data_IF_361161560863
#
_entry.id   IF_361161560863
#
_cell.length_a   1.000
_cell.length_b   1.000
_cell.length_c   1.000
_cell.angle_alpha   90.00
_cell.angle_beta   90.00
_cell.angle_gamma   90.00
#
_symmetry.space_group_name_H-M   'P 1'
#
loop_
_entity.id
_entity.type
_entity.pdbx_description
1 polymer ?
#
# COMPACT_ATOMS: atom_id res chain seq x y z
N UNK A 1 48.86 -1.36 -16.61
CA UNK A 1 47.83 -2.46 -16.90
C UNK A 1 47.55 -2.69 -15.39
N UNK A 2 48.22 -3.45 -14.73
CA UNK A 2 47.78 -4.23 -13.52
C UNK A 2 46.67 -3.23 -12.56
N UNK A 3 47.40 -1.80 -12.38
CA UNK A 3 46.47 -0.95 -11.20
C UNK A 3 45.25 -0.85 -12.26
N UNK A 4 45.08 -0.42 -13.16
CA UNK A 4 43.77 -0.40 -13.94
C UNK A 4 42.91 -1.54 -13.36
N UNK A 5 42.94 -2.85 -14.01
CA UNK A 5 42.43 -4.14 -13.81
C UNK A 5 42.06 -3.67 -12.48
N UNK A 6 42.94 -4.23 -11.17
CA UNK A 6 43.07 -3.93 -9.77
C UNK A 6 41.81 -2.36 -9.63
N UNK A 7 41.90 -1.35 -9.57
CA UNK A 7 40.90 -0.63 -9.87
C UNK A 7 39.37 -0.72 -10.03
N UNK A 8 39.58 -1.17 -11.06
CA UNK A 8 37.86 -1.83 -11.95
C UNK A 8 37.70 -3.11 -10.54
N UNK A 9 38.59 -4.19 -10.67
CA UNK A 9 37.52 -4.89 -9.87
C UNK A 9 37.09 -4.50 -8.38
N UNK A 10 38.23 -3.70 -7.84
CA UNK A 10 37.64 -3.12 -6.55
C UNK A 10 36.50 -2.32 -6.15
N UNK A 11 36.46 -1.67 -7.58
CA UNK A 11 34.89 -0.67 -7.68
C UNK A 11 33.82 -1.71 -8.03
N UNK A 12 34.41 -2.81 -8.97
CA UNK A 12 32.99 -3.59 -9.28
C UNK A 12 32.65 -4.71 -7.77
N UNK A 13 33.99 -4.48 -7.26
CA UNK A 13 33.15 -5.94 -6.11
C UNK A 13 32.64 -4.78 -4.82
N UNK A 14 33.11 -3.33 -4.84
CA UNK A 14 31.86 -2.37 -3.72
C UNK A 14 31.08 -2.32 -3.92
N UNK A 15 30.22 -2.08 -5.39
CA UNK A 15 28.95 -1.56 -6.24
C UNK A 15 28.19 -3.10 -5.75
N UNK A 16 28.95 -4.42 -6.18
CA UNK A 16 28.19 -5.29 -5.92
C UNK A 16 27.79 -5.75 -4.32
N UNK A 17 28.76 -5.52 -3.48
CA UNK A 17 28.60 -5.30 -2.58
C UNK A 17 27.25 -5.01 -1.53
N UNK A 18 27.26 -3.69 -2.27
CA UNK A 18 26.34 -2.68 -1.69
C UNK A 18 24.80 -3.10 -1.77
N UNK A 19 24.87 -3.39 -3.08
CA UNK A 19 23.52 -3.99 -3.79
C UNK A 19 22.79 -5.41 -2.82
N UNK A 20 24.37 -6.45 -3.09
CA UNK A 20 23.79 -7.39 -1.70
C UNK A 20 23.54 -7.14 -0.74
N UNK A 21 23.89 -6.43 0.21
CA UNK A 21 23.81 -5.80 1.13
C UNK A 21 22.08 -4.95 1.62
N UNK A 22 21.88 -4.47 0.67
CA UNK A 22 20.75 -3.68 0.31
C UNK A 22 19.33 -4.45 0.07
N UNK A 23 19.75 -5.89 -0.46
CA UNK A 23 18.82 -7.21 -1.01
C UNK A 23 18.88 -7.77 0.58
N UNK A 24 20.02 -7.91 1.25
CA UNK A 24 19.63 -8.75 2.46
C UNK A 24 19.02 -7.17 3.32
N UNK A 25 19.09 -6.51 3.19
CA UNK A 25 18.41 -5.56 4.52
C UNK A 25 16.58 -5.61 3.89
N UNK A 26 16.55 -5.40 2.80
CA UNK A 26 14.82 -5.51 2.21
C UNK A 26 14.54 -6.74 2.24
N UNK A 27 14.98 -8.29 2.24
CA UNK A 27 14.82 -9.42 2.86
C UNK A 27 14.11 -9.14 4.39
N UNK A 28 15.31 -8.79 4.86
CA UNK A 28 14.95 -8.70 6.41
C UNK A 28 13.89 -7.61 6.79
N UNK A 29 13.97 -6.31 6.27
CA UNK A 29 12.65 -5.63 6.31
C UNK A 29 11.03 -6.65 6.18
N UNK A 30 11.37 -7.13 4.95
CA UNK A 30 10.17 -8.10 4.73
C UNK A 30 9.61 -8.86 5.42
N UNK A 31 10.48 -9.76 6.08
CA UNK A 31 10.33 -10.67 7.18
C UNK A 31 10.40 -10.22 8.17
N UNK A 32 10.10 -9.32 8.84
CA UNK A 32 10.12 -8.94 10.31
C UNK A 32 9.56 -7.89 10.52
N UNK A 33 8.71 -6.93 9.42
CA UNK A 33 8.10 -6.13 9.18
C UNK A 33 7.18 -5.77 8.51
N UNK A 34 7.07 -6.59 7.31
CA UNK A 34 5.87 -6.29 6.15
C UNK A 34 5.43 -7.52 6.39
N UNK A 35 5.49 -8.42 6.60
CA UNK A 35 4.94 -9.65 6.29
C UNK A 35 3.99 -9.77 7.82
N UNK A 36 4.94 -9.70 8.42
CA UNK A 36 3.78 -10.12 9.61
C UNK A 36 2.63 -8.49 10.05
N UNK A 37 2.68 -7.28 9.12
CA UNK A 37 1.58 -6.55 9.54
C UNK A 37 0.38 -6.67 8.22
N UNK A 38 1.07 -7.35 7.11
CA UNK A 38 0.24 -8.28 5.96
C UNK A 38 -0.71 -9.12 6.80
N UNK A 39 -0.19 -9.92 7.46
CA UNK A 39 -0.99 -11.03 8.25
C UNK A 39 -1.99 -10.85 9.30
N UNK A 40 -1.12 -9.36 9.88
CA UNK A 40 -2.24 -8.63 10.65
C UNK A 40 -3.79 -8.36 9.79
N UNK A 41 -3.12 -7.34 9.25
CA UNK A 41 -4.36 -6.70 7.94
C UNK A 41 -5.46 -7.64 7.61
N UNK A 42 -4.72 -9.03 7.19
CA UNK A 42 -5.93 -10.15 6.59
C UNK A 42 -6.69 -10.64 7.46
N UNK A 43 -5.89 -10.75 9.00
CA UNK A 43 -7.13 -11.12 9.93
C UNK A 43 -8.08 -10.20 10.10
N UNK A 44 -7.94 -9.21 10.28
CA UNK A 44 -8.75 -8.29 10.41
C UNK A 44 -9.72 -7.80 9.29
N UNK A 45 -9.26 -8.35 8.13
CA UNK A 45 -9.98 -8.26 7.03
C UNK A 45 -10.97 -9.33 7.19
N UNK A 46 -10.52 -10.73 7.32
CA UNK A 46 -11.23 -11.40 7.47
C UNK A 46 -12.29 -11.63 8.35
N UNK A 47 -11.88 -10.88 9.71
CA UNK A 47 -13.01 -10.86 10.54
C UNK A 47 -14.39 -9.43 10.03
N UNK A 48 -14.07 -8.98 9.61
CA UNK A 48 -15.09 -7.56 9.10
C UNK A 48 -15.92 -8.41 8.05
N UNK A 49 -15.47 -9.04 6.87
CA UNK A 49 -16.01 -10.03 5.67
C UNK A 49 -16.90 -10.99 6.55
N UNK A 50 -16.50 -11.54 7.77
CA UNK A 50 -17.23 -12.52 7.94
C UNK A 50 -18.16 -12.44 9.44
N UNK A 51 -18.25 -11.11 9.41
CA UNK A 51 -19.08 -10.33 10.54
C UNK A 51 -20.21 -9.93 9.78
N UNK A 52 -19.94 -9.72 8.73
CA UNK A 52 -21.11 -8.70 7.71
C UNK A 52 -21.09 -6.90 8.04
N UNK A 53 -19.81 -7.12 9.08
CA UNK A 53 -20.05 -5.17 9.07
C UNK A 53 -19.31 -4.96 7.68
N UNK A 54 -18.50 -5.63 7.12
CA UNK A 54 -17.78 -5.48 5.27
C UNK A 54 -18.75 -5.00 4.53
N UNK A 55 -20.00 -5.37 4.60
CA UNK A 55 -21.54 -5.47 3.64
C UNK A 55 -22.20 -3.44 3.91
N UNK A 56 -21.96 -3.33 5.26
CA UNK A 56 -22.18 -1.99 5.24
C UNK A 56 -21.35 -1.01 5.17
N UNK A 57 -19.95 -1.29 5.28
CA UNK A 57 -19.31 -0.35 4.61
C UNK A 57 -18.89 -0.83 3.40
N UNK A 58 -18.66 -1.50 2.62
CA UNK A 58 -19.31 -1.57 1.50
C UNK A 58 -20.04 -0.85 0.89
N UNK A 59 -21.28 -1.19 1.25
CA UNK A 59 -22.46 -0.15 0.67
C UNK A 59 -22.63 1.11 0.97
N UNK A 60 -21.67 1.85 1.93
CA UNK A 60 -21.46 3.27 1.97
C UNK A 60 -20.28 3.39 1.12
N UNK A 61 -19.14 2.93 0.79
CA UNK A 61 -18.08 2.77 -0.12
C UNK A 61 -18.81 3.17 -1.65
N UNK A 62 -19.62 1.39 -1.45
CA UNK A 62 -19.98 2.02 -3.39
C UNK A 62 -20.59 3.33 -3.88
N UNK A 63 -20.90 4.02 -2.89
CA UNK A 63 -21.62 5.29 -3.46
C UNK A 63 -20.69 6.48 -3.46
N UNK A 64 -19.28 6.26 -3.04
CA UNK A 64 -18.14 7.07 -3.04
C UNK A 64 -17.29 6.32 -4.30
N UNK A 65 -17.09 4.96 -4.71
CA UNK A 65 -16.41 4.66 -5.52
C UNK A 65 -16.50 4.54 -6.97
N UNK A 66 -18.38 4.27 -7.32
CA UNK A 66 -18.66 4.71 -8.59
C UNK A 66 -18.75 5.64 -8.85
N UNK A 67 -17.83 7.24 -8.55
CA UNK A 67 -17.82 8.33 -9.63
C UNK A 67 -16.52 8.61 -9.01
N UNK A 68 -16.14 9.59 -9.79
CA UNK A 68 -14.54 10.80 -9.74
C UNK A 68 -15.33 11.67 -8.48
N UNK A 69 -16.08 12.40 -8.29
CA UNK A 69 -16.27 13.06 -7.24
C UNK A 69 -15.80 12.20 -5.87
N UNK A 70 -16.87 11.15 -5.77
CA UNK A 70 -16.49 10.39 -4.52
C UNK A 70 -15.11 9.86 -3.89
N UNK A 71 -14.48 9.23 -5.13
CA UNK A 71 -13.18 8.96 -4.88
C UNK A 71 -11.82 10.32 -4.65
N UNK A 72 -12.39 11.53 -5.36
CA UNK A 72 -11.97 12.21 -5.02
C UNK A 72 -12.04 12.93 -3.23
N UNK A 73 -13.23 13.03 -2.78
CA UNK A 73 -13.54 13.04 -1.66
C UNK A 73 -12.53 11.83 -0.21
N UNK A 74 -12.56 10.39 -0.47
CA UNK A 74 -11.68 9.72 -0.04
C UNK A 74 -10.12 10.20 -0.42
N UNK A 75 -9.82 10.67 -1.36
CA UNK A 75 -8.19 11.05 -1.10
C UNK A 75 -8.48 12.31 -0.56
N UNK A 76 -8.86 13.09 -0.75
CA UNK A 76 -8.92 14.38 0.29
C UNK A 76 -8.93 14.06 1.91
N UNK A 77 -9.75 13.05 2.55
CA UNK A 77 -9.52 12.30 3.68
C UNK A 77 -8.36 11.49 4.20
N UNK A 78 -7.65 10.68 3.03
CA UNK A 78 -6.80 10.07 3.31
C UNK A 78 -5.63 10.56 3.14
N UNK A 79 -5.81 11.95 2.41
CA UNK A 79 -4.38 13.02 2.40
C UNK A 79 -4.29 13.51 3.50
N UNK A 80 -5.04 14.02 4.59
CA UNK A 80 -5.15 14.54 5.99
C UNK A 80 -3.39 14.61 6.78
N UNK A 81 -2.86 15.09 6.86
CA UNK A 81 -1.22 15.41 7.23
C UNK A 81 -1.37 14.49 8.71
N UNK A 82 -2.33 15.30 9.55
CA UNK A 82 -2.22 14.91 11.02
C UNK A 82 -2.44 13.14 11.23
N UNK A 83 -3.27 12.92 9.82
CA UNK A 83 -3.96 11.34 10.12
C UNK A 83 -2.41 10.31 10.08
N UNK A 84 -1.76 10.98 9.03
CA UNK A 84 -0.64 10.12 8.40
C UNK A 84 -0.11 9.30 9.44
N UNK A 85 0.92 10.17 10.69
CA UNK A 85 1.47 9.56 11.89
C UNK A 85 0.70 9.16 12.59
N UNK A 86 -0.88 9.03 13.18
CA UNK A 86 -1.32 8.23 13.80
C UNK A 86 -1.78 7.04 12.83
N UNK A 87 -1.64 7.46 11.57
CA UNK A 87 -2.17 6.13 10.51
C UNK A 87 -0.90 5.04 10.60
N UNK A 88 -0.02 5.20 11.32
CA UNK A 88 0.62 3.12 11.24
C UNK A 88 -0.52 2.24 11.35
N UNK A 89 -1.23 2.73 12.23
CA UNK A 89 -2.63 1.54 12.40
C UNK A 89 -3.47 1.79 11.25
N UNK A 90 -3.70 2.85 10.60
CA UNK A 90 -4.77 4.08 10.06
C UNK A 90 -4.91 3.58 8.44
N UNK A 91 -3.20 3.44 7.66
CA UNK A 91 -3.09 2.48 6.40
C UNK A 91 -4.26 1.65 6.41
N UNK A 92 -5.02 0.75 7.37
CA UNK A 92 -6.16 -0.15 7.11
C UNK A 92 -7.23 0.29 6.86
N UNK A 93 -7.29 1.82 7.04
CA UNK A 93 -8.77 2.14 6.48
C UNK A 93 -8.75 2.45 5.07
N UNK A 94 -7.24 2.70 4.06
CA UNK A 94 -7.26 2.88 2.84
C UNK A 94 -7.05 1.34 2.10
N UNK A 95 -6.53 0.46 3.18
CA UNK A 95 -6.33 -0.85 2.58
C UNK A 95 -7.41 -1.27 2.46
N UNK A 96 -8.48 -1.37 3.26
CA UNK A 96 -9.50 -1.82 3.49
C UNK A 96 -10.79 -1.71 2.39
N UNK A 97 -10.39 -0.04 2.08
CA UNK A 97 -11.38 0.65 1.03
C UNK A 97 -10.55 0.07 -0.33
N UNK A 98 -9.65 0.10 0.21
CA UNK A 98 -8.86 -0.62 -1.67
C UNK A 98 -9.55 -1.90 -1.67
N UNK A 99 -9.72 -3.01 -0.68
CA UNK A 99 -9.84 -4.38 -0.67
C UNK A 99 -11.48 -4.62 -1.10
N UNK A 100 -12.42 -3.44 -0.51
CA UNK A 100 -13.60 -3.45 -1.04
C UNK A 100 -14.23 -2.88 -2.36
N UNK A 101 -13.46 -1.74 -2.62
CA UNK A 101 -13.47 -1.67 -3.99
C UNK A 101 -13.23 -2.99 -5.11
N UNK A 102 -11.99 -3.20 -4.76
CA UNK A 102 -11.10 -4.25 -6.00
C UNK A 102 -12.23 -5.56 -5.77
N UNK A 103 -12.63 -5.57 -4.32
CA UNK A 103 -13.86 -7.25 -4.93
C UNK A 103 -15.32 -6.27 -5.16
N UNK A 104 -15.48 -5.47 -5.32
CA UNK A 104 -16.70 -4.90 -5.79
C UNK A 104 -16.60 -4.87 -7.46
N UNK A 105 -15.14 -3.87 -8.22
CA UNK A 105 -14.93 -4.28 -9.15
C UNK A 105 -14.96 -5.35 -10.15
N UNK A 106 -14.09 -6.49 -9.37
CA UNK A 106 -14.17 -8.18 -9.48
C UNK A 106 -15.84 -8.70 -9.52
N UNK A 107 -16.61 -8.36 -9.04
CA UNK A 107 -18.09 -8.83 -9.20
C UNK A 107 -19.10 -7.91 -10.36
N UNK A 108 -18.45 -6.71 -10.99
CA UNK A 108 -19.05 -6.07 -11.64
C UNK A 108 -19.63 -5.07 -11.61
N UNK A 109 -19.60 -4.72 -10.02
CA UNK A 109 -20.73 -3.40 -9.50
C UNK A 109 -20.31 -1.91 -9.65
N UNK A 110 -18.55 -2.30 -10.21
CA UNK A 110 -17.81 -0.93 -10.38
C UNK A 110 -17.15 -1.05 -11.60
N UNK A 111 -17.41 0.10 -12.30
CA UNK A 111 -16.47 -0.45 -13.52
C UNK A 111 -15.46 -0.37 -13.00
N UNK A 112 -14.47 -0.88 -14.39
CA UNK A 112 -13.09 -1.35 -14.14
C UNK A 112 -12.35 0.43 -14.38
N UNK A 113 -12.39 1.32 -15.31
CA UNK A 113 -11.84 2.09 -15.47
C UNK A 113 -11.70 3.12 -14.01
N UNK A 114 -12.44 2.90 -13.04
CA UNK A 114 -12.57 3.26 -11.61
C UNK A 114 -11.26 2.86 -10.89
N UNK A 115 -10.58 1.48 -11.25
CA UNK A 115 -9.65 0.71 -10.87
C UNK A 115 -9.01 1.97 -10.23
N UNK A 116 -7.95 2.40 -11.54
CA UNK A 116 -6.96 3.77 -11.24
C UNK A 116 -6.93 5.11 -10.43
N UNK A 117 -8.18 5.60 -10.75
CA UNK A 117 -8.76 6.57 -9.81
C UNK A 117 -9.09 6.26 -8.28
N UNK A 118 -9.11 4.69 -8.34
CA UNK A 118 -9.93 4.03 -6.47
C UNK A 118 -7.92 4.00 -5.96
N UNK A 119 -7.21 3.80 -7.07
CA UNK A 119 -5.87 3.20 -6.22
C UNK A 119 -5.14 4.83 -5.67
N UNK A 120 -5.15 6.01 -6.75
CA UNK A 120 -5.08 7.18 -6.16
C UNK A 120 -5.75 7.60 -4.95
N UNK A 121 -7.03 7.47 -5.27
CA UNK A 121 -7.42 7.79 -4.15
C UNK A 121 -7.12 7.30 -2.39
N UNK A 122 -7.01 6.13 -2.52
CA UNK A 122 -6.71 5.67 -1.12
C UNK A 122 -5.51 5.37 -1.13
N UNK A 123 -4.58 6.26 -1.84
CA UNK A 123 -3.34 6.00 -1.64
C UNK A 123 -2.34 7.63 -1.81
N UNK A 124 -3.29 8.55 -1.37
CA UNK A 124 -2.56 9.93 -1.49
C UNK A 124 -1.15 9.77 -0.48
N UNK A 125 -0.62 10.26 -1.20
CA UNK A 125 1.10 10.25 -1.00
C UNK A 125 1.44 11.21 0.66
N UNK A 126 1.10 10.94 1.55
CA UNK A 126 1.57 12.80 2.61
C UNK A 126 2.04 12.44 3.85
N UNK A 127 2.89 12.78 4.39
CA UNK A 127 3.85 13.07 5.60
C UNK A 127 4.87 11.64 5.44
N UNK A 128 4.18 10.79 6.24
CA UNK A 128 4.56 10.02 7.08
C UNK A 128 5.11 8.80 5.74
N UNK A 129 4.71 8.43 4.88
CA UNK A 129 5.51 7.91 3.58
C UNK A 129 6.92 8.40 3.73
N UNK A 130 7.56 9.01 4.09
CA UNK A 130 8.71 9.83 4.08
C UNK A 130 9.81 10.02 5.19
N UNK A 131 9.35 9.39 6.16
CA UNK A 131 9.86 9.47 7.54
C UNK A 131 10.72 7.92 7.27
#
# INVERSE_FOLDING_TARGET
MQSMIEKIGRSVGGVVGKLFQAGRDAIQLCIQTIIPFMAFVAGVIGLILSTGIGDVIAEGIKGFANNLVGLMLVCIVCSIPFLSPLLGPGAVIAQIVGVLVGTEIGRGNVDVSMALPALFAINPQVGCDFV
#
